data_IF_539779500525
#
_entry.id   IF_539779500525
#
_cell.length_a   1.000
_cell.length_b   1.000
_cell.length_c   1.000
_cell.angle_alpha   90.00
_cell.angle_beta   90.00
_cell.angle_gamma   90.00
#
_symmetry.space_group_name_H-M   'P 1'
#
loop_
_entity.id
_entity.type
_entity.pdbx_description
1 polymer ?
#
# COMPACT_ATOMS: atom_id res chain seq x y z
N UNK A 1 -3.39 -37.86 20.35
CA UNK A 1 -2.64 -37.41 19.18
C UNK A 1 -3.39 -37.19 18.54
N UNK A 2 -3.49 -35.72 18.27
CA UNK A 2 -5.24 -34.97 17.95
C UNK A 2 -4.76 -33.48 17.38
N UNK A 3 -3.79 -32.84 16.80
CA UNK A 3 -3.02 -31.91 16.95
C UNK A 3 -2.66 -30.93 15.83
N UNK A 4 -2.69 -31.50 14.54
CA UNK A 4 -1.66 -31.20 13.07
C UNK A 4 -2.94 -31.22 11.86
N UNK A 5 -4.41 -31.62 12.03
CA UNK A 5 -5.40 -31.21 11.34
C UNK A 5 -6.02 -29.93 10.97
N UNK A 6 -6.08 -28.95 12.29
CA UNK A 6 -6.72 -27.91 12.26
C UNK A 6 -6.30 -26.88 11.78
N UNK A 7 -4.92 -27.00 11.51
CA UNK A 7 -3.47 -25.73 10.87
C UNK A 7 -3.91 -25.86 9.56
N UNK A 8 -4.19 -26.93 8.80
CA UNK A 8 -4.57 -27.01 7.15
C UNK A 8 -5.70 -26.95 6.80
N UNK A 9 -6.88 -26.17 7.44
CA UNK A 9 -8.53 -26.28 7.78
C UNK A 9 -8.40 -24.53 7.46
N UNK A 10 -7.56 -24.06 8.20
CA UNK A 10 -7.49 -22.59 8.15
C UNK A 10 -7.20 -21.85 6.72
N UNK A 11 -6.28 -22.90 6.07
CA UNK A 11 -5.66 -22.12 4.75
C UNK A 11 -6.84 -21.93 3.85
N UNK A 12 -7.31 -23.16 3.54
CA UNK A 12 -8.70 -23.25 2.82
C UNK A 12 -9.98 -22.29 3.16
N UNK A 13 -9.81 -21.55 4.31
CA UNK A 13 -11.11 -20.77 4.40
C UNK A 13 -10.93 -19.32 3.89
N UNK A 14 -9.19 -18.96 3.78
CA UNK A 14 -9.00 -17.93 3.27
C UNK A 14 -9.47 -17.54 2.30
N UNK A 15 -9.05 -18.35 1.34
CA UNK A 15 -9.18 -18.07 -0.26
C UNK A 15 -10.92 -17.97 -0.48
N UNK A 16 -11.53 -17.59 0.21
CA UNK A 16 -12.55 -17.00 -0.25
C UNK A 16 -13.13 -15.51 0.50
N UNK A 17 -12.34 -15.55 1.35
CA UNK A 17 -12.32 -13.72 1.58
C UNK A 17 -11.83 -12.58 0.79
N UNK A 18 -12.75 -11.67 0.06
CA UNK A 18 -12.17 -10.60 -0.10
C UNK A 18 -11.72 -10.23 0.85
N UNK A 19 -10.26 -9.67 0.03
CA UNK A 19 -9.77 -8.20 1.08
C UNK A 19 -9.68 -7.10 0.32
N UNK A 20 -9.87 -6.33 1.90
CA UNK A 20 -9.99 -4.65 1.07
C UNK A 20 -9.02 -4.32 1.06
N UNK A 21 -8.16 -3.52 0.10
CA UNK A 21 -7.14 -2.53 0.06
C UNK A 21 -7.72 -0.87 -0.44
N UNK A 22 -6.99 0.10 0.41
CA UNK A 22 -7.32 1.63 -0.47
C UNK A 22 -5.36 1.56 -1.33
N UNK A 23 -5.75 2.03 -2.27
CA UNK A 23 -4.71 3.14 -2.98
C UNK A 23 -4.97 4.91 -2.76
N UNK A 24 -4.50 5.16 -1.86
CA UNK A 24 -4.30 6.53 -1.78
C UNK A 24 -3.05 7.36 -1.91
N UNK A 25 -2.91 8.94 -1.71
CA UNK A 25 -1.71 9.46 -2.05
C UNK A 25 -2.42 11.12 -3.26
N UNK A 26 -1.38 11.75 -3.40
CA UNK A 26 -1.83 12.37 -4.28
C UNK A 26 -2.32 12.26 -5.68
N UNK A 27 -2.85 13.33 -6.33
CA UNK A 27 -2.75 13.35 -7.83
C UNK A 27 -1.62 13.14 -8.68
N UNK A 28 -1.43 12.38 -9.60
CA UNK A 28 -0.18 12.04 -10.28
C UNK A 28 0.65 11.62 -9.79
N UNK A 29 0.26 10.98 -8.26
CA UNK A 29 1.41 9.73 -7.78
C UNK A 29 1.61 8.70 -8.72
N UNK A 30 0.40 8.06 -9.83
CA UNK A 30 0.89 6.74 -10.42
C UNK A 30 0.13 5.57 -9.80
N UNK A 31 -0.97 6.13 -8.90
CA UNK A 31 -1.94 5.18 -8.42
C UNK A 31 -2.49 4.34 -9.36
N UNK A 32 -3.27 4.63 -9.83
CA UNK A 32 -3.88 3.83 -11.20
C UNK A 32 -3.38 3.28 -12.17
N UNK A 33 -2.16 4.11 -12.38
CA UNK A 33 -1.15 3.05 -12.77
C UNK A 33 -0.69 1.71 -12.90
N UNK A 34 -0.32 1.94 -11.13
CA UNK A 34 0.23 0.40 -10.36
C UNK A 34 -1.24 -0.36 -10.46
N UNK A 35 -2.13 0.34 -10.05
CA UNK A 35 -3.81 -0.80 -9.98
C UNK A 35 -3.36 -1.28 -11.09
N UNK A 36 -3.78 -0.91 -12.69
CA UNK A 36 -3.58 -1.62 -13.72
C UNK A 36 -2.72 -2.49 -13.78
N UNK A 37 -1.34 -2.05 -13.48
CA UNK A 37 -0.26 -3.03 -13.76
C UNK A 37 -0.20 -4.48 -12.50
N UNK A 38 -0.93 -3.93 -11.53
CA UNK A 38 -1.22 -5.38 -10.67
C UNK A 38 -1.97 -6.31 -11.27
N UNK A 39 -3.24 -5.51 -12.17
CA UNK A 39 -4.53 -6.45 -12.83
C UNK A 39 -4.34 -7.38 -13.72
N UNK A 40 -3.50 -6.42 -14.59
CA UNK A 40 -3.48 -7.09 -16.05
C UNK A 40 -1.79 -7.36 -16.59
N UNK A 41 -0.80 -6.84 -15.30
CA UNK A 41 0.32 -7.00 -15.63
C UNK A 41 1.16 -5.32 -16.80
N UNK A 42 0.38 -5.22 -17.08
CA UNK A 42 0.70 -4.28 -18.24
C UNK A 42 0.03 -2.56 -17.76
N UNK A 43 0.99 -1.26 -18.47
CA UNK A 43 1.25 -0.17 -18.22
C UNK A 43 -0.06 0.14 -18.99
N UNK A 44 -0.85 1.09 -18.74
CA UNK A 44 -2.06 1.68 -19.66
C UNK A 44 -1.90 3.25 -19.40
N UNK A 45 -2.25 3.95 -20.58
CA UNK A 45 -2.76 5.38 -20.54
C UNK A 45 -3.51 5.42 -19.58
N UNK A 46 -3.26 6.26 -18.48
CA UNK A 46 -4.61 6.69 -17.39
C UNK A 46 -4.86 8.27 -17.32
N UNK A 47 -6.27 8.33 -17.41
CA UNK A 47 -6.53 10.11 -16.94
C UNK A 47 -6.42 10.15 -15.81
N UNK A 48 -6.92 11.13 -15.04
CA UNK A 48 -7.05 11.49 -13.48
C UNK A 48 -8.19 10.64 -12.98
N UNK A 49 -8.25 10.42 -11.66
CA UNK A 49 -9.64 9.65 -11.26
C UNK A 49 -10.45 10.43 -10.78
N UNK A 50 -11.94 10.81 -10.95
CA UNK A 50 -12.80 11.35 -10.53
C UNK A 50 -13.21 10.40 -9.91
N UNK A 51 -13.22 10.96 -8.18
CA UNK A 51 -14.23 9.62 -7.30
C UNK A 51 -13.29 8.53 -7.35
N UNK A 52 -13.63 7.52 -7.84
CA UNK A 52 -12.67 6.36 -7.55
C UNK A 52 -12.92 5.25 -8.31
N UNK A 53 -12.41 4.28 -8.52
CA UNK A 53 -12.32 3.08 -9.62
C UNK A 53 -11.97 1.92 -8.43
N UNK A 54 -12.74 1.09 -8.44
CA UNK A 54 -13.17 -0.35 -7.74
C UNK A 54 -12.49 -1.48 -8.84
N UNK A 55 -11.49 -2.30 -8.53
CA UNK A 55 -11.16 -3.26 -9.42
C UNK A 55 -10.75 -4.59 -8.47
N UNK A 56 -10.94 -5.92 -8.92
CA UNK A 56 -10.45 -7.25 -8.51
C UNK A 56 -9.37 -7.41 -9.18
N UNK A 57 -8.72 -7.77 -7.89
CA UNK A 57 -6.81 -8.13 -8.68
C UNK A 57 -6.34 -9.28 -7.59
N UNK A 58 -6.02 -10.63 -8.78
CA UNK A 58 -5.65 -11.65 -8.39
C UNK A 58 -4.41 -11.63 -7.87
N UNK A 59 -4.17 -11.95 -6.67
CA UNK A 59 -1.94 -11.77 -6.49
C UNK A 59 -2.04 -12.83 -5.20
N UNK A 60 -1.00 -13.75 -5.94
CA UNK A 60 -0.59 -15.03 -5.55
C UNK A 60 -1.69 -15.55 -4.80
N UNK A 61 -3.04 -16.01 -5.50
CA UNK A 61 -4.25 -17.22 -5.07
C UNK A 61 -4.66 -16.06 -4.14
N UNK A 62 -4.37 -14.94 -3.77
CA UNK A 62 -5.76 -13.63 -3.37
C UNK A 62 -6.56 -13.12 -4.13
N UNK A 63 -7.34 -12.72 -3.37
CA UNK A 63 -8.60 -11.96 -4.35
C UNK A 63 -8.70 -10.62 -3.48
N UNK A 64 -8.11 -9.65 -4.45
CA UNK A 64 -8.13 -8.37 -3.74
C UNK A 64 -8.83 -7.64 -4.22
N UNK A 65 -9.95 -6.54 -3.43
CA UNK A 65 -10.71 -5.45 -3.76
C UNK A 65 -10.30 -4.71 -3.45
N UNK A 66 -9.45 -3.88 -4.50
CA UNK A 66 -8.42 -2.67 -4.64
C UNK A 66 -9.71 -1.47 -5.06
N UNK A 67 -9.06 -0.45 -4.15
CA UNK A 67 -9.83 1.05 -4.60
C UNK A 67 -9.14 1.99 -4.70
N UNK A 68 -8.67 2.34 -6.03
CA UNK A 68 -8.28 3.73 -6.04
C UNK A 68 -9.04 4.81 -5.96
N UNK A 69 -8.60 5.49 -5.39
CA UNK A 69 -8.84 7.03 -5.00
C UNK A 69 -8.72 7.61 -5.58
N UNK A 70 -9.42 8.77 -6.32
CA UNK A 70 -8.96 9.81 -7.13
C UNK A 70 -7.97 10.82 -5.97
N UNK A 71 -6.89 11.35 -6.08
CA UNK A 71 -5.99 12.58 -5.30
C UNK A 71 -6.08 13.82 -5.52
N UNK A 72 -7.02 14.01 -6.09
CA UNK A 72 -7.25 15.85 -6.42
C UNK A 72 -7.46 16.19 -5.21
N UNK A 73 -7.19 17.19 -4.39
CA UNK A 73 -7.29 18.06 -3.43
C UNK A 73 -8.73 18.40 -3.10
N UNK A 74 -9.56 18.45 -3.96
CA UNK A 74 -11.39 18.30 -3.65
C UNK A 74 -11.97 16.63 -3.37
N UNK A 75 -11.13 15.69 -3.69
CA UNK A 75 -11.49 14.69 -3.64
C UNK A 75 -11.41 13.58 -2.51
N UNK A 76 -10.10 14.39 -1.60
CA UNK A 76 -9.32 13.72 -0.64
C UNK A 76 -10.31 13.44 0.81
N UNK A 77 -11.04 14.87 1.30
CA UNK A 77 -12.23 14.85 2.12
C UNK A 77 -12.95 13.61 2.33
N UNK A 78 -13.15 12.97 0.89
CA UNK A 78 -14.01 11.86 1.25
C UNK A 78 -13.42 10.86 1.20
N UNK A 79 -12.30 10.78 0.87
CA UNK A 79 -11.34 8.90 1.53
C UNK A 79 -11.59 8.61 2.43
N UNK A 80 -12.03 9.29 3.87
CA UNK A 80 -12.73 8.48 4.96
C UNK A 80 -13.92 7.78 4.82
N UNK A 81 -14.70 8.12 3.70
CA UNK A 81 -16.04 7.69 3.34
C UNK A 81 -15.87 5.91 3.16
N UNK A 82 -14.64 5.69 2.66
CA UNK A 82 -14.04 4.34 2.03
C UNK A 82 -13.05 3.41 2.97
N UNK A 83 -13.00 4.45 4.24
CA UNK A 83 -11.91 3.45 5.18
C UNK A 83 -12.37 1.90 5.88
N UNK A 84 -13.95 2.47 6.17
CA UNK A 84 -14.43 1.06 6.74
C UNK A 84 -13.76 -0.51 6.06
N UNK A 85 -13.76 -1.34 7.06
CA UNK A 85 -13.45 -2.41 6.57
C UNK A 85 -12.14 -3.01 5.83
N UNK A 86 -11.15 -1.87 5.72
CA UNK A 86 -9.77 -1.80 4.68
C UNK A 86 -8.99 -2.46 5.55
N UNK A 87 -8.47 -3.53 5.01
CA UNK A 87 -6.98 -5.06 5.85
C UNK A 87 -5.87 -4.10 5.33
N UNK A 88 -5.65 -3.39 4.07
CA UNK A 88 -4.60 -2.71 3.83
C UNK A 88 -4.58 -1.30 3.37
N UNK A 89 -3.71 -0.27 3.72
CA UNK A 89 -3.37 0.73 2.51
C UNK A 89 -2.08 0.92 1.61
N UNK A 90 -1.90 1.04 1.07
CA UNK A 90 -1.11 1.22 0.06
C UNK A 90 -1.15 3.02 -0.72
N UNK A 91 -0.33 3.50 -0.10
CA UNK A 91 0.00 4.76 0.08
C UNK A 91 1.05 5.11 -0.81
N UNK A 92 0.71 5.79 -2.67
CA UNK A 92 1.45 6.15 -3.31
C UNK A 92 2.51 7.42 -2.99
N UNK A 93 3.41 7.31 -3.69
CA UNK A 93 4.11 8.95 -3.43
C UNK A 93 4.97 8.88 -4.72
N UNK A 94 4.72 10.23 -5.81
CA UNK A 94 5.86 10.62 -6.70
C UNK A 94 6.97 10.87 -6.00
N UNK A 95 8.24 10.07 -6.14
CA UNK A 95 9.29 10.10 -5.65
C UNK A 95 9.92 11.56 -6.11
N UNK A 96 9.51 12.05 -7.46
CA UNK A 96 10.30 13.47 -8.03
C UNK A 96 9.21 14.73 -7.54
N UNK A 97 8.69 14.78 -6.86
CA UNK A 97 7.09 16.07 -6.78
C UNK A 97 7.97 16.35 -5.12
N UNK A 98 8.97 16.92 -4.97
CA UNK A 98 9.65 17.15 -3.82
C UNK A 98 8.48 17.88 -3.38
N UNK A 99 8.26 19.26 -3.94
CA UNK A 99 7.54 20.19 -3.19
C UNK A 99 6.21 19.94 -2.54
N UNK A 100 5.55 18.85 -2.94
CA UNK A 100 4.23 18.56 -2.49
C UNK A 100 4.60 17.14 -1.88
N UNK A 101 5.99 16.66 -0.91
CA UNK A 101 5.89 15.80 -0.05
C UNK A 101 5.56 16.28 1.60
N UNK A 102 5.75 17.49 1.97
CA UNK A 102 4.89 17.98 3.08
C UNK A 102 3.45 17.80 3.10
N UNK A 103 2.90 17.87 1.73
CA UNK A 103 1.42 17.80 1.83
C UNK A 103 1.13 16.52 2.10
N UNK A 104 1.98 15.55 0.99
CA UNK A 104 1.80 13.91 1.02
C UNK A 104 1.82 13.22 2.88
N UNK A 105 3.01 14.20 3.41
CA UNK A 105 2.63 13.72 4.63
C UNK A 105 2.10 14.41 6.03
N UNK A 106 1.33 15.23 5.33
CA UNK A 106 0.31 15.75 5.99
C UNK A 106 -0.99 14.55 6.00
N UNK A 107 -1.36 14.81 4.45
CA UNK A 107 -2.31 13.69 4.22
C UNK A 107 -2.38 12.09 4.79
N UNK A 108 -0.68 12.03 4.38
CA UNK A 108 -0.61 10.36 5.15
C UNK A 108 -1.02 10.43 7.12
N UNK A 109 -0.49 11.30 8.01
CA UNK A 109 -0.79 11.75 9.06
C UNK A 109 -2.21 11.70 9.29
N UNK A 110 -3.22 12.39 8.48
CA UNK A 110 -4.48 12.69 8.96
C UNK A 110 -5.03 11.22 9.06
N UNK A 111 -4.91 10.52 7.66
CA UNK A 111 -5.68 9.16 7.34
C UNK A 111 -5.44 8.57 8.47
N UNK A 112 -4.30 8.15 9.14
CA UNK A 112 -3.74 7.47 10.02
C UNK A 112 -3.94 7.99 11.35
N UNK A 113 -4.74 8.66 11.54
CA UNK A 113 -5.23 8.75 12.90
C UNK A 113 -6.84 8.28 12.61
N UNK A 114 -7.77 8.04 11.84
CA UNK A 114 -8.55 7.56 11.73
C UNK A 114 -8.50 6.06 12.20
N UNK A 115 -9.92 5.95 13.03
CA UNK A 115 -9.79 4.69 13.85
C UNK A 115 -10.45 3.44 13.21
N UNK A 116 -10.94 3.67 12.00
CA UNK A 116 -11.31 2.92 10.96
C UNK A 116 -9.71 2.19 10.16
N UNK A 117 -8.51 2.61 10.28
CA UNK A 117 -7.67 2.46 9.57
C UNK A 117 -6.61 2.30 10.95
N UNK A 118 -7.37 1.82 12.24
CA UNK A 118 -5.88 1.74 12.93
C UNK A 118 -5.51 0.16 12.82
N UNK A 119 -6.07 -0.26 12.28
CA UNK A 119 -5.66 -2.32 12.61
C UNK A 119 -4.67 -2.59 10.90
N UNK A 120 -5.42 -1.73 10.13
CA UNK A 120 -5.01 -1.22 8.55
C UNK A 120 -3.55 -1.36 8.24
N UNK A 121 -2.74 -2.31 7.50
CA UNK A 121 -1.37 -2.70 6.86
C UNK A 121 -1.22 -0.97 6.23
N UNK A 122 0.01 -0.62 6.48
CA UNK A 122 0.32 0.59 5.29
C UNK A 122 1.87 0.06 4.72
N UNK A 123 1.22 0.55 3.24
CA UNK A 123 2.64 -0.33 2.49
C UNK A 123 3.01 1.34 1.54
N UNK A 124 3.90 1.66 1.81
CA UNK A 124 4.31 3.23 1.30
C UNK A 124 5.12 2.97 -0.34
N UNK A 125 4.54 2.97 -1.16
CA UNK A 125 5.32 2.79 -2.31
C UNK A 125 6.04 4.58 -3.06
N UNK A 126 7.23 4.62 -2.69
CA UNK A 126 8.21 5.53 -3.27
C UNK A 126 8.10 5.47 -5.24
N UNK A 127 7.08 5.67 -5.72
CA UNK A 127 7.07 5.62 -7.10
C UNK A 127 7.76 6.78 -7.86
N UNK A 128 7.61 6.06 -9.48
CA UNK A 128 8.43 6.97 -10.19
C UNK A 128 9.84 6.52 -10.07
N UNK A 129 10.40 5.77 -9.95
CA UNK A 129 11.99 5.48 -10.00
C UNK A 129 12.55 5.19 -10.76
N UNK A 130 11.77 5.33 -12.25
CA UNK A 130 12.48 5.23 -13.87
C UNK A 130 12.63 6.46 -14.06
N UNK A 131 12.40 7.62 -13.34
CA UNK A 131 12.47 9.48 -13.40
C UNK A 131 14.00 9.67 -12.85
N UNK A 132 14.87 10.63 -13.35
CA UNK A 132 15.85 10.91 -12.84
C UNK A 132 15.30 11.89 -11.84
N UNK A 133 16.59 12.66 -11.25
CA UNK A 133 15.92 12.63 -9.44
C UNK A 133 14.97 12.31 -8.56
N UNK A 134 14.63 11.24 -8.85
CA UNK A 134 13.58 10.63 -7.77
C UNK A 134 14.26 10.13 -6.67
N UNK A 135 13.52 10.64 -5.01
CA UNK A 135 14.23 10.75 -3.98
C UNK A 135 14.19 9.24 -3.70
N UNK A 136 15.02 8.11 -2.98
CA UNK A 136 15.13 6.82 -2.67
C UNK A 136 14.13 6.53 -1.39
N UNK A 137 13.95 5.44 -1.40
CA UNK A 137 12.84 4.79 -0.08
C UNK A 137 13.27 5.52 1.28
N UNK A 138 14.46 5.70 1.35
CA UNK A 138 15.04 5.99 2.85
C UNK A 138 14.41 7.76 2.89
N UNK A 139 14.70 8.74 1.87
CA UNK A 139 14.50 10.18 1.94
C UNK A 139 13.08 10.07 2.14
N UNK A 140 11.94 9.84 1.44
CA UNK A 140 10.67 9.83 1.36
C UNK A 140 10.41 9.22 2.64
N UNK A 141 10.80 8.12 3.11
CA UNK A 141 10.41 7.60 5.18
C UNK A 141 10.95 8.65 5.58
N UNK A 142 12.16 9.32 5.56
CA UNK A 142 11.62 10.40 6.13
C UNK A 142 11.28 11.65 6.66
N UNK A 143 10.83 12.01 5.16
CA UNK A 143 10.01 13.08 4.82
C UNK A 143 8.45 12.65 5.34
N UNK A 144 7.86 11.36 5.19
CA UNK A 144 6.94 11.48 5.57
C UNK A 144 7.09 10.63 7.25
N UNK A 145 7.89 10.54 7.99
CA UNK A 145 8.14 10.44 9.29
C UNK A 145 7.39 9.14 9.28
N UNK A 146 7.63 8.04 9.09
CA UNK A 146 7.21 6.68 9.17
C UNK A 146 8.65 6.25 10.33
N UNK A 147 9.31 6.29 10.25
CA UNK A 147 9.84 6.09 11.75
C UNK A 147 9.46 6.11 13.58
N UNK A 148 8.29 7.00 12.79
CA UNK A 148 7.76 7.88 14.10
C UNK A 148 6.51 7.04 14.50
N UNK A 149 5.86 6.14 13.41
CA UNK A 149 4.83 4.87 13.32
C UNK A 149 5.41 3.69 14.75
N UNK A 150 4.58 3.86 15.61
CA UNK A 150 4.94 3.00 16.71
C UNK A 150 3.70 1.54 16.92
N UNK A 151 2.56 1.92 16.31
CA UNK A 151 1.61 0.96 16.51
C UNK A 151 1.08 0.61 15.33
N UNK A 152 1.97 0.13 14.26
CA UNK A 152 1.24 0.11 13.17
C UNK A 152 2.57 -1.10 12.30
N UNK A 153 1.87 -1.83 11.56
CA UNK A 153 2.82 -2.42 10.47
C UNK A 153 2.68 -1.63 9.75
N UNK A 154 4.09 -1.24 8.91
CA UNK A 154 4.34 -0.19 7.88
C UNK A 154 5.45 -0.98 6.70
N UNK A 155 5.46 -0.64 5.71
CA UNK A 155 7.13 -0.89 5.36
C UNK A 155 6.58 0.25 3.64
N UNK A 156 8.21 0.68 3.31
CA UNK A 156 8.38 1.53 2.43
C UNK A 156 9.29 1.05 1.35
N UNK A 157 8.63 0.87 -0.42
CA UNK A 157 9.18 -0.37 -0.97
C UNK A 157 9.56 1.29 -2.30
N UNK A 158 11.27 1.24 -3.13
CA UNK A 158 11.27 2.01 -3.87
C UNK A 158 10.67 1.03 -4.93
N UNK A 159 9.80 1.74 -5.88
CA UNK A 159 9.01 1.25 -7.04
C UNK A 159 8.81 2.16 -8.35
N UNK A 160 8.52 1.32 -9.85
CA UNK A 160 8.32 1.88 -11.09
C UNK A 160 6.86 1.35 -11.75
N UNK A 161 5.99 1.97 -11.27
CA UNK A 161 4.76 1.74 -11.95
C UNK A 161 4.93 1.46 -13.48
N UNK A 162 5.21 1.93 -13.78
CA UNK A 162 6.06 2.20 -15.41
C UNK A 162 6.66 0.60 -15.82
N UNK A 163 7.65 0.53 -15.24
CA UNK A 163 8.43 -0.62 -15.20
C UNK A 163 8.48 -1.88 -14.45
N UNK A 164 7.73 -1.76 -13.64
CA UNK A 164 7.40 -2.83 -12.82
C UNK A 164 8.22 -3.19 -11.52
N UNK A 165 9.51 -2.65 -11.07
CA UNK A 165 10.36 -3.02 -10.30
C UNK A 165 9.58 -2.36 -9.08
N UNK A 166 9.95 -3.31 -7.57
CA UNK A 166 10.16 -3.35 -6.05
C UNK A 166 8.08 -3.23 -6.49
N UNK A 167 7.09 -3.81 -7.41
CA UNK A 167 6.05 -3.41 -6.86
C UNK A 167 5.92 -5.16 -6.03
N UNK A 168 6.72 -6.31 -7.11
CA UNK A 168 6.25 -7.82 -6.02
C UNK A 168 6.47 -7.65 -4.95
N UNK A 169 7.68 -6.79 -4.79
CA UNK A 169 8.54 -6.66 -3.25
C UNK A 169 7.27 -6.92 -2.48
N UNK A 170 6.93 -4.82 -2.36
CA UNK A 170 5.77 -4.22 -1.70
C UNK A 170 4.66 -5.40 -1.42
N UNK A 171 3.96 -6.00 -2.85
CA UNK A 171 3.33 -6.41 -2.46
C UNK A 171 2.90 -8.20 -2.02
N UNK A 172 4.13 -8.48 -1.78
CA UNK A 172 4.47 -9.76 -0.57
C UNK A 172 4.63 -9.45 0.73
N UNK A 173 5.37 -8.39 0.83
CA UNK A 173 5.18 -8.03 2.21
C UNK A 173 3.52 -7.48 2.97
N UNK A 174 3.16 -6.85 2.26
CA UNK A 174 2.19 -6.45 2.39
C UNK A 174 0.84 -7.79 2.55
N UNK A 175 0.63 -8.97 1.75
CA UNK A 175 0.11 -9.70 1.86
C UNK A 175 0.36 -10.66 3.14
N UNK A 176 2.20 -10.81 3.50
CA UNK A 176 2.25 -11.15 4.80
C UNK A 176 2.00 -10.70 6.23
N UNK A 177 2.11 -9.16 5.60
CA UNK A 177 1.38 -8.21 6.84
C UNK A 177 -0.05 -8.07 7.48
N UNK A 178 -1.04 -8.77 6.14
CA UNK A 178 -2.62 -8.68 6.41
C UNK A 178 -2.78 -9.98 6.77
N UNK A 179 -2.32 -11.00 6.30
CA UNK A 179 -2.28 -12.25 7.41
C UNK A 179 -1.95 -12.63 9.04
N UNK A 180 -0.45 -12.06 9.21
CA UNK A 180 -0.03 -11.92 10.26
C UNK A 180 -0.84 -11.24 11.01
N UNK A 181 -1.68 -9.70 10.51
CA UNK A 181 -2.58 -9.26 11.85
C UNK A 181 -3.99 -10.06 11.62
N UNK A 182 -4.38 -10.40 10.73
CA UNK A 182 -5.69 -11.51 10.92
C UNK A 182 -5.51 -12.82 11.19
N UNK A 183 -4.81 -13.76 11.40
CA UNK A 183 -4.52 -15.46 11.79
C UNK A 183 -3.83 -15.17 13.07
N UNK A 184 -2.81 -14.42 13.73
CA UNK A 184 -2.46 -14.11 15.04
C UNK A 184 -2.97 -13.16 16.10
N UNK A 185 -3.47 -11.82 15.55
CA UNK A 185 -3.60 -10.32 16.19
C UNK A 185 -2.15 -9.96 16.33
N UNK A 186 -1.56 -10.48 16.20
CA UNK A 186 -0.05 -10.08 16.28
C UNK A 186 -0.08 -8.83 15.66
N UNK A 187 0.00 -7.32 16.09
CA UNK A 187 1.18 -6.14 15.39
C UNK A 187 2.79 -6.87 15.98
N UNK A 188 3.12 -6.87 14.70
CA UNK A 188 4.63 -7.09 14.25
C UNK A 188 5.03 -5.81 15.06
N UNK A 189 5.06 -5.04 16.36
CA UNK A 189 5.72 -3.94 16.61
C UNK A 189 7.43 -4.17 16.25
N UNK A 190 8.20 -3.29 15.40
CA UNK A 190 9.63 -3.50 15.37
C UNK A 190 10.35 -3.82 14.12
N UNK A 191 9.85 -4.61 13.10
CA UNK A 191 10.26 -5.22 11.88
C UNK A 191 10.42 -4.34 11.14
N UNK A 192 11.68 -2.80 10.96
CA UNK A 192 11.80 -2.16 10.40
C UNK A 192 12.25 -3.33 9.35
N UNK A 193 12.04 -3.80 8.41
CA UNK A 193 12.84 -4.42 7.29
C UNK A 193 13.09 -2.91 6.17
N UNK A 194 13.81 -1.99 6.65
CA UNK A 194 14.42 -1.45 5.20
C UNK A 194 15.24 -2.19 4.34
N UNK A 195 14.89 -2.81 3.12
CA UNK A 195 15.77 -3.45 2.73
C UNK A 195 16.37 -2.48 1.59
N UNK A 196 17.75 -1.89 2.57
CA UNK A 196 18.79 -1.58 1.45
C UNK A 196 19.10 -2.29 0.41
N UNK A 197 18.79 -1.95 -0.69
CA UNK A 197 19.45 -2.72 -1.69
C UNK A 197 20.83 -2.43 -1.79
N UNK A 198 21.79 -3.05 -1.54
CA UNK A 198 23.52 -2.86 -1.29
C UNK A 198 23.79 -2.72 -2.69
N UNK A 199 24.02 -1.93 -3.48
CA UNK A 199 24.95 -2.16 -4.53
C UNK A 199 25.81 -2.46 -4.60
N UNK A 200 26.34 -3.33 -5.22
CA UNK A 200 27.43 -4.15 -5.51
C UNK A 200 27.80 -3.83 -7.08
#
# INVERSE_FOLDING_TARGET
MGGSLSRLLSFGWWAKKEIRILILGLDNAGKTTLLYRLKIGEVVTTIPTIGFNVESVTYKNLNLNVWDLGGQTSIRPYWRCYYANTAAVIFVIDSTDIERLGTASDELAAMLNEEELRDAALLVFANKQDQPGAKGAGEISEALKLGELRDRNWSIVACSAIDGKGIDEGMDWLVVSIFAISCFGLRLTGLQQTVQSENS
#
